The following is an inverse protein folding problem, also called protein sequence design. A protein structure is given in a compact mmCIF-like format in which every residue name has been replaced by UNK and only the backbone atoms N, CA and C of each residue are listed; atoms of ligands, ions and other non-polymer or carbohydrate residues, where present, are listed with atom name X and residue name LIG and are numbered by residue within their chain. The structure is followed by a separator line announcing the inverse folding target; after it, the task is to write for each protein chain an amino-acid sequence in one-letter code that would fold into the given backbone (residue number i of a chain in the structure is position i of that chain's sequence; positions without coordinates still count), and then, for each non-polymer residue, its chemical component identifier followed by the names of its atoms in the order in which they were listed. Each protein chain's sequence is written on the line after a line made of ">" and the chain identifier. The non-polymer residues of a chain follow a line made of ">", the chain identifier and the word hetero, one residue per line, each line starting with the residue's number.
data_IF_559716181391
#
_entry.id   IF_559716181391
#
_cell.length_a   1.000
_cell.length_b   1.000
_cell.length_c   1.000
_cell.angle_alpha   90.00
_cell.angle_beta   90.00
_cell.angle_gamma   90.00
#
_symmetry.space_group_name_H-M   'P 1'
#
loop_
_entity.id
_entity.type
_entity.pdbx_description
1 polymer ?
#
# COMPACT_ATOMS: atom_id res chain seq x y z
N UNK A 1 35.25 -6.73 16.01
CA UNK A 1 34.93 -6.48 14.56
C UNK A 1 33.62 -4.90 14.49
N UNK A 2 33.91 -4.42 13.18
CA UNK A 2 32.62 -3.36 12.86
C UNK A 2 31.63 -4.39 12.66
N UNK A 3 30.27 -3.78 13.02
CA UNK A 3 29.07 -3.73 12.46
C UNK A 3 28.88 -3.82 11.64
N UNK A 4 28.34 -4.91 10.67
CA UNK A 4 28.00 -4.08 9.02
C UNK A 4 26.60 -3.02 9.41
N UNK A 5 26.38 -2.09 8.14
CA UNK A 5 25.35 -1.61 8.36
C UNK A 5 25.05 -2.62 7.57
N UNK A 6 23.14 -2.45 7.93
CA UNK A 6 22.05 -3.61 7.58
C UNK A 6 21.61 -2.95 5.94
N UNK A 7 21.90 -3.87 5.33
CA UNK A 7 21.61 -3.77 3.58
C UNK A 7 19.90 -3.00 3.53
N UNK A 8 19.92 -1.84 2.67
CA UNK A 8 18.59 -1.23 2.69
C UNK A 8 17.30 -2.26 1.81
N UNK A 9 16.31 -1.93 1.78
CA UNK A 9 15.58 -2.37 1.24
C UNK A 9 15.24 -2.53 -0.25
N UNK A 10 15.70 -1.46 -0.70
CA UNK A 10 16.28 -0.95 -2.33
C UNK A 10 17.05 -2.39 -2.63
N UNK A 11 18.66 -2.17 -2.16
CA UNK A 11 19.64 -2.95 -2.01
C UNK A 11 19.37 -4.40 -2.20
N UNK A 12 18.51 -4.87 -1.13
CA UNK A 12 18.53 -6.24 -1.26
C UNK A 12 16.86 -6.41 -2.47
N UNK A 13 16.14 -5.31 -2.87
CA UNK A 13 15.39 -6.10 -4.08
C UNK A 13 16.14 -6.22 -5.09
N UNK A 14 17.04 -5.21 -5.83
CA UNK A 14 18.01 -4.95 -6.56
C UNK A 14 18.70 -6.41 -6.82
N UNK A 15 19.33 -6.90 -5.45
CA UNK A 15 20.11 -8.25 -5.66
C UNK A 15 19.70 -9.22 -5.78
N UNK A 16 18.24 -9.20 -4.91
CA UNK A 16 17.57 -10.69 -5.78
C UNK A 16 17.14 -10.76 -7.07
N UNK A 17 16.36 -9.62 -7.78
CA UNK A 17 16.17 -9.32 -9.20
C UNK A 17 17.30 -9.92 -10.13
N UNK A 18 18.91 -9.67 -9.58
CA UNK A 18 19.99 -10.01 -9.90
C UNK A 18 20.41 -11.62 -10.12
N UNK A 19 20.23 -11.67 -9.14
CA UNK A 19 20.31 -13.29 -8.84
C UNK A 19 19.54 -13.86 -9.61
N UNK A 20 18.28 -13.52 -9.80
CA UNK A 20 17.52 -14.66 -10.49
C UNK A 20 17.16 -13.97 -11.65
N UNK A 21 17.70 -12.81 -12.24
CA UNK A 21 18.02 -12.84 -14.05
C UNK A 21 19.42 -13.44 -14.45
N UNK A 22 20.25 -13.49 -13.82
CA UNK A 22 22.21 -14.64 -13.46
C UNK A 22 21.50 -16.35 -13.95
N UNK A 23 20.42 -16.39 -13.05
CA UNK A 23 20.35 -17.90 -13.05
C UNK A 23 18.69 -18.37 -14.39
N UNK A 24 18.37 -16.91 -14.62
CA UNK A 24 17.78 -17.29 -15.74
C UNK A 24 18.81 -17.43 -17.11
N UNK A 25 19.62 -16.59 -17.61
CA UNK A 25 20.68 -16.07 -17.96
C UNK A 25 21.63 -17.25 -18.21
N UNK A 26 21.41 -18.21 -17.28
CA UNK A 26 22.52 -19.58 -17.37
C UNK A 26 21.49 -20.28 -17.91
N UNK A 27 20.17 -20.28 -17.76
CA UNK A 27 19.72 -21.64 -18.27
C UNK A 27 19.17 -21.74 -18.73
N UNK A 28 18.72 -20.44 -19.66
CA UNK A 28 18.01 -20.24 -21.11
C UNK A 28 19.35 -19.87 -22.36
N UNK A 29 20.55 -19.87 -21.76
CA UNK A 29 21.60 -19.86 -22.58
C UNK A 29 21.80 -18.40 -23.40
N UNK A 30 21.74 -17.06 -23.13
CA UNK A 30 21.27 -15.92 -23.27
C UNK A 30 22.51 -15.07 -23.23
N UNK A 31 23.57 -15.28 -22.71
CA UNK A 31 24.85 -14.87 -23.18
C UNK A 31 24.78 -13.28 -22.09
N UNK A 32 23.92 -12.41 -21.74
CA UNK A 32 23.78 -11.62 -20.86
C UNK A 32 25.12 -11.58 -19.92
N UNK A 33 25.61 -9.98 -20.52
CA UNK A 33 26.60 -9.61 -19.23
C UNK A 33 26.42 -8.75 -17.87
N UNK A 34 27.25 -8.89 -17.38
CA UNK A 34 27.20 -8.59 -15.89
C UNK A 34 26.24 -6.59 -15.73
N UNK A 35 27.01 -6.26 -16.71
CA UNK A 35 26.42 -4.59 -17.12
C UNK A 35 24.77 -4.63 -17.39
N UNK A 36 24.09 -5.34 -18.14
CA UNK A 36 23.22 -5.17 -19.05
C UNK A 36 22.20 -6.25 -17.30
N UNK A 37 22.81 -7.10 -16.52
CA UNK A 37 22.41 -7.66 -15.50
C UNK A 37 21.85 -6.75 -14.19
N UNK A 38 22.81 -5.97 -14.20
CA UNK A 38 22.89 -4.45 -13.31
C UNK A 38 21.68 -3.94 -13.76
N UNK A 39 21.23 -3.01 -15.05
CA UNK A 39 20.61 -2.32 -15.77
C UNK A 39 19.16 -3.27 -15.42
N UNK A 40 19.10 -4.18 -15.84
CA UNK A 40 17.39 -4.78 -16.36
C UNK A 40 17.47 -5.16 -14.51
N UNK A 41 18.39 -5.72 -13.64
CA UNK A 41 17.75 -5.63 -11.77
C UNK A 41 17.24 -4.35 -12.09
N UNK A 42 18.31 -3.16 -11.80
CA UNK A 42 17.85 -1.66 -11.76
C UNK A 42 16.45 -1.11 -12.07
N UNK A 43 15.97 -1.49 -13.51
CA UNK A 43 14.97 -1.00 -14.48
C UNK A 43 13.79 -2.22 -13.54
N UNK A 44 13.95 -3.06 -13.33
CA UNK A 44 12.89 -3.84 -12.78
C UNK A 44 12.34 -3.29 -11.77
N UNK A 45 13.25 -3.08 -10.63
CA UNK A 45 13.15 -2.87 -9.14
C UNK A 45 12.29 -1.33 -9.25
N UNK A 46 13.12 -0.56 -10.47
CA UNK A 46 12.51 1.01 -10.27
C UNK A 46 10.74 0.81 -10.28
N UNK A 47 10.71 -0.15 -11.98
CA UNK A 47 8.79 -0.39 -11.76
C UNK A 47 8.41 -1.04 -10.67
N UNK A 48 8.57 -2.11 -10.03
CA UNK A 48 8.10 -2.67 -8.95
C UNK A 48 7.93 -1.55 -7.77
N UNK A 49 8.98 -0.86 -7.12
CA UNK A 49 8.23 0.23 -6.82
C UNK A 49 7.93 1.02 -7.04
N UNK A 50 7.40 1.48 -8.11
CA UNK A 50 6.71 2.56 -8.77
C UNK A 50 5.53 1.64 -8.59
N UNK A 51 5.08 0.63 -8.80
CA UNK A 51 3.77 -0.22 -8.70
C UNK A 51 3.45 -0.18 -7.44
N UNK A 52 4.46 -0.24 -6.54
CA UNK A 52 3.84 -0.20 -5.21
C UNK A 52 3.82 0.51 -3.91
N UNK A 53 4.73 1.73 -4.29
CA UNK A 53 4.46 2.92 -4.25
C UNK A 53 3.67 4.10 -4.51
N UNK A 54 3.46 3.99 -5.62
CA UNK A 54 2.41 3.89 -6.60
C UNK A 54 1.10 3.10 -5.47
N UNK A 55 0.44 3.80 -4.87
CA UNK A 55 -0.95 3.55 -4.46
C UNK A 55 -2.30 3.12 -5.61
N UNK A 56 -1.52 2.51 -5.91
CA UNK A 56 -2.20 1.68 -7.39
C UNK A 56 -3.63 1.13 -7.13
N UNK A 57 -4.13 1.08 -5.90
CA UNK A 57 -5.61 1.59 -5.76
C UNK A 57 -6.18 2.87 -5.82
N UNK A 58 -6.71 3.68 -7.06
CA UNK A 58 -7.44 4.51 -7.80
C UNK A 58 -8.43 5.08 -6.55
N UNK A 59 -8.20 6.04 -6.15
CA UNK A 59 -9.24 6.80 -5.14
C UNK A 59 -10.25 6.39 -5.21
N UNK A 60 -10.69 5.73 -6.30
CA UNK A 60 -12.34 4.60 -6.86
C UNK A 60 -12.00 3.12 -6.22
N UNK A 61 -10.91 2.74 -6.16
CA UNK A 61 -10.56 1.57 -5.85
C UNK A 61 -10.27 1.19 -4.44
N UNK A 62 -10.13 2.33 -3.16
CA UNK A 62 -9.78 2.12 -1.88
C UNK A 62 -10.71 2.01 -1.27
N UNK A 63 -11.39 0.93 -1.08
CA UNK A 63 -12.31 0.57 -0.43
C UNK A 63 -11.54 0.97 1.48
N UNK A 64 -12.97 1.08 2.02
CA UNK A 64 -12.97 1.63 3.53
C UNK A 64 -12.19 0.60 4.70
N UNK A 65 -10.90 1.15 4.94
CA UNK A 65 -10.06 0.36 5.59
C UNK A 65 -10.89 0.51 7.00
N UNK A 66 -11.34 -1.14 7.37
CA UNK A 66 -12.36 -0.88 8.45
C UNK A 66 -12.09 -2.39 9.55
N UNK A 67 -11.77 -1.64 10.70
CA UNK A 67 -11.26 -3.00 11.41
C UNK A 67 -11.78 -3.18 12.84
N UNK A 68 -11.61 -4.22 14.26
CA UNK A 68 -12.38 -4.38 15.14
C UNK A 68 -11.53 -4.72 16.33
N UNK A 69 -11.31 -4.22 17.35
CA UNK A 69 -10.49 -4.68 18.78
C UNK A 69 -11.37 -5.09 19.70
N UNK A 70 -10.79 -5.85 20.43
CA UNK A 70 -11.45 -6.11 21.65
C UNK A 70 -11.12 -5.15 22.77
N UNK A 71 -12.33 -4.96 23.53
CA UNK A 71 -11.92 -3.62 24.40
C UNK A 71 -12.88 -4.30 25.32
N UNK A 72 -12.54 -4.39 26.96
CA UNK A 72 -13.29 -4.74 28.25
C UNK A 72 -14.04 -3.93 28.56
N UNK A 73 -13.71 -2.74 28.15
CA UNK A 73 -14.37 -0.96 28.53
C UNK A 73 -15.77 -1.11 27.92
N UNK A 74 -15.42 -1.45 26.88
CA UNK A 74 -16.78 -1.11 26.00
C UNK A 74 -18.27 -1.95 26.01
N UNK A 75 -19.16 -1.78 26.32
CA UNK A 75 -20.41 -2.54 26.55
C UNK A 75 -20.56 -4.01 25.72
N UNK A 76 -20.17 -3.83 24.33
CA UNK A 76 -20.15 -5.10 23.07
C UNK A 76 -18.39 -5.47 23.92
N UNK A 77 -17.67 -5.25 24.07
CA UNK A 77 -16.65 -5.82 24.56
C UNK A 77 -15.65 -5.58 22.84
N UNK A 78 -16.27 -4.93 22.14
CA UNK A 78 -15.66 -4.45 20.85
C UNK A 78 -16.20 -2.99 20.68
N UNK A 79 -14.21 -2.55 20.04
CA UNK A 79 -14.08 -1.63 19.66
C UNK A 79 -13.84 -1.24 18.10
N UNK A 80 -14.75 -0.61 17.19
CA UNK A 80 -15.09 -0.93 15.86
C UNK A 80 -13.92 0.61 15.24
N UNK A 81 -13.31 0.89 13.67
CA UNK A 81 -12.93 1.66 13.70
C UNK A 81 -13.02 2.03 11.54
N UNK A 82 -12.85 3.22 11.40
CA UNK A 82 -12.67 2.95 9.96
C UNK A 82 -12.29 4.35 9.38
N UNK A 83 -11.15 3.96 8.95
CA UNK A 83 -10.00 5.11 8.32
C UNK A 83 -10.43 5.26 6.72
N UNK A 84 -10.31 6.53 6.36
CA UNK A 84 -10.37 7.13 5.03
C UNK A 84 -8.89 7.05 4.36
N UNK A 85 -8.61 6.19 3.73
CA UNK A 85 -7.64 5.74 3.05
C UNK A 85 -7.28 6.85 2.03
N UNK A 86 -8.59 7.98 1.89
CA UNK A 86 -7.80 9.30 0.91
C UNK A 86 -7.29 10.37 1.80
N UNK A 87 -7.57 10.37 2.85
CA UNK A 87 -6.97 11.67 4.00
C UNK A 87 -6.13 11.82 5.52
N UNK A 88 -6.50 10.24 5.43
CA UNK A 88 -6.13 9.42 6.93
C UNK A 88 -7.11 10.15 8.03
N UNK A 89 -7.85 10.07 7.72
CA UNK A 89 -8.96 10.47 8.93
C UNK A 89 -9.95 9.34 9.21
N UNK A 90 -9.91 9.27 10.67
CA UNK A 90 -10.33 7.94 11.63
C UNK A 90 -11.17 8.50 12.05
N UNK A 91 -12.12 7.49 12.20
CA UNK A 91 -12.93 7.24 13.39
C UNK A 91 -13.19 7.71 14.66
N UNK A 92 -14.20 8.37 15.86
CA UNK A 92 -13.53 8.92 16.86
C UNK A 92 -13.51 7.61 17.59
N UNK A 93 -13.06 7.65 19.34
CA UNK A 93 -13.26 6.67 20.16
C UNK A 93 -14.24 5.70 20.17
N UNK A 94 -14.43 4.39 20.45
CA UNK A 94 -15.31 3.65 20.77
C UNK A 94 -16.31 3.78 20.23
N UNK A 95 -16.50 3.79 18.88
CA UNK A 95 -17.80 3.69 18.12
C UNK A 95 -17.84 2.26 18.14
N UNK A 96 -19.48 1.96 17.88
CA UNK A 96 -20.26 0.53 17.67
C UNK A 96 -19.80 0.79 16.25
N UNK A 97 -20.14 -0.61 15.37
CA UNK A 97 -19.81 -0.97 14.22
C UNK A 97 -21.02 0.21 13.11
N UNK A 98 -22.08 0.26 13.58
CA UNK A 98 -22.80 1.01 13.04
C UNK A 98 -22.79 2.85 13.44
N UNK A 99 -21.97 3.26 13.96
CA UNK A 99 -21.31 4.69 14.56
C UNK A 99 -20.57 4.84 13.28
N UNK A 100 -19.34 3.69 14.05
CA UNK A 100 -18.24 3.94 12.56
C UNK A 100 -18.31 3.82 11.54
N UNK A 101 -19.36 3.30 11.05
CA UNK A 101 -19.74 3.42 9.23
C UNK A 101 -21.04 4.74 8.77
N UNK A 102 -21.63 5.24 10.09
CA UNK A 102 -21.66 6.40 9.90
C UNK A 102 -21.57 8.08 9.98
N UNK A 103 -19.66 7.79 10.85
CA UNK A 103 -19.02 8.56 10.49
C UNK A 103 -18.64 8.58 9.51
N UNK A 104 -17.98 7.84 8.82
CA UNK A 104 -17.39 7.34 7.85
C UNK A 104 -18.11 7.80 6.41
N UNK A 105 -19.36 7.75 6.78
CA UNK A 105 -20.24 8.07 5.42
C UNK A 105 -20.24 9.54 5.67
N UNK A 106 -20.42 9.80 6.65
CA UNK A 106 -21.27 11.58 6.55
C UNK A 106 -19.15 12.81 6.46
N UNK A 107 -18.23 11.92 6.63
CA UNK A 107 -16.80 12.58 6.82
C UNK A 107 -16.85 12.10 5.12
N UNK A 108 -16.96 11.30 4.32
CA UNK A 108 -16.93 10.95 2.61
C UNK A 108 -17.43 12.10 2.06
N UNK A 109 -19.34 12.34 2.39
CA UNK A 109 -19.69 12.96 2.02
C UNK A 109 -19.19 14.57 2.04
N UNK A 110 -18.66 15.17 3.07
CA UNK A 110 -19.00 16.18 3.42
C UNK A 110 -16.91 17.39 2.82
N UNK A 111 -16.55 15.67 3.44
CA UNK A 111 -15.02 16.38 3.14
C UNK A 111 -14.73 15.76 1.09
N UNK A 112 -15.00 14.46 0.74
CA UNK A 112 -14.93 14.56 -0.36
C UNK A 112 -16.06 14.12 -1.26
N UNK A 113 -16.62 15.15 -1.54
CA UNK A 113 -18.01 15.05 -2.27
C UNK A 113 -17.43 14.66 -3.87
N UNK A 114 -17.76 13.84 -4.63
CA UNK A 114 -17.67 13.16 -5.82
C UNK A 114 -18.39 14.45 -6.75
N UNK A 115 -16.72 14.74 -7.50
CA UNK A 115 -17.26 16.01 -7.96
C UNK A 115 -18.06 15.82 -9.53
N UNK A 116 -18.92 14.82 -9.37
CA UNK A 116 -20.21 14.70 -10.34
C UNK A 116 -21.20 15.95 -10.46
N UNK A 117 -20.86 17.00 -10.17
CA UNK A 117 -21.62 17.69 -10.52
C UNK A 117 -21.68 18.23 -12.33
N UNK A 118 -22.33 16.77 -12.85
CA UNK A 118 -22.59 16.76 -14.18
C UNK A 118 -23.90 17.90 -14.43
N UNK A 119 -23.49 19.11 -14.46
CA UNK A 119 -24.33 19.93 -14.97
C UNK A 119 -25.42 19.32 -16.30
N UNK A 120 -26.87 18.51 -16.23
CA UNK A 120 -27.15 18.66 -17.19
C UNK A 120 -28.49 19.74 -16.87
N UNK A 121 -28.55 19.95 -17.98
CA UNK A 121 -29.97 21.42 -17.89
C UNK A 121 -29.25 23.00 -18.03
#
# INVERSE_FOLDING_TARGET
>A
MPEQEPISLDERLIGNIREELEAQTVGRGLGLDDAILEQLAWAIAVNLRYAFDVTWAPKWAREVHSWMEADEDMPTGENHFVECLRCGWLTGQNPSKAQAQAEYLGHVASHHPSSEGCSSG
#
